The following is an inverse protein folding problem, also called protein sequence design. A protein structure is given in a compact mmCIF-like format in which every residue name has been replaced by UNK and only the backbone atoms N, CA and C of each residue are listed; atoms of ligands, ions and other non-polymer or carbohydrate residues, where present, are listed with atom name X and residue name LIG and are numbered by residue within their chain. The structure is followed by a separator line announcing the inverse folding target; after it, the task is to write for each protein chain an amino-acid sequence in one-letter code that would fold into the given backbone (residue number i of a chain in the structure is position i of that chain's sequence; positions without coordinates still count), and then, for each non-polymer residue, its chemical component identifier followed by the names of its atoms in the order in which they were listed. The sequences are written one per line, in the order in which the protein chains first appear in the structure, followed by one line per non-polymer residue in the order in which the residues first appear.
data_IF_482260443286
#
_entry.id   IF_482260443286
#
_cell.length_a   1.000
_cell.length_b   1.000
_cell.length_c   1.000
_cell.angle_alpha   90.00
_cell.angle_beta   90.00
_cell.angle_gamma   90.00
#
_symmetry.space_group_name_H-M   'P 1'
#
loop_
_entity.id
_entity.type
_entity.pdbx_description
1 polymer ?
#
# COMPACT_ATOMS: atom_id res chain seq x y z
N UNK A 1 55.10 37.46 -18.51
CA UNK A 1 54.68 37.82 -20.01
C UNK A 1 54.59 36.68 -20.48
N UNK A 2 53.94 35.80 -21.09
CA UNK A 2 53.68 34.73 -21.48
C UNK A 2 54.05 34.84 -23.47
N UNK A 3 54.48 34.08 -23.90
CA UNK A 3 54.52 33.39 -25.70
C UNK A 3 55.90 32.33 -25.49
N UNK A 4 55.53 31.32 -25.57
CA UNK A 4 55.96 30.88 -27.18
C UNK A 4 55.01 29.84 -27.76
N UNK A 5 54.82 29.68 -28.74
CA UNK A 5 54.00 28.90 -30.05
C UNK A 5 54.52 27.26 -30.05
N UNK A 6 53.12 26.71 -29.63
CA UNK A 6 53.34 25.23 -29.73
C UNK A 6 52.52 24.72 -30.92
N UNK A 7 52.84 24.52 -32.28
CA UNK A 7 51.97 24.08 -33.35
C UNK A 7 52.31 22.39 -33.08
N UNK A 8 50.74 21.42 -32.81
CA UNK A 8 50.98 20.09 -33.09
C UNK A 8 49.84 19.72 -33.92
N UNK A 9 50.51 19.30 -34.95
CA UNK A 9 49.87 18.44 -36.27
C UNK A 9 49.08 17.07 -35.92
N UNK A 10 47.88 17.13 -36.92
CA UNK A 10 46.60 16.42 -36.97
C UNK A 10 46.88 15.15 -37.64
N UNK A 11 47.11 13.77 -36.93
CA UNK A 11 47.40 12.60 -37.36
C UNK A 11 46.05 12.40 -38.12
N UNK A 12 46.74 11.52 -39.61
CA UNK A 12 46.05 10.74 -40.68
C UNK A 12 44.82 9.52 -40.29
N UNK A 13 44.05 9.38 -40.33
CA UNK A 13 43.24 8.38 -40.18
C UNK A 13 43.10 7.40 -41.75
N UNK A 14 43.62 6.34 -41.40
CA UNK A 14 43.89 5.28 -42.75
C UNK A 14 42.75 5.19 -43.75
N UNK A 15 42.80 4.61 -45.09
CA UNK A 15 42.11 4.18 -45.84
C UNK A 15 42.22 2.57 -45.66
N UNK A 16 41.75 2.05 -46.21
CA UNK A 16 41.36 0.50 -46.68
C UNK A 16 39.77 0.28 -46.65
N UNK A 17 39.50 -1.12 -47.67
CA UNK A 17 38.41 -1.40 -48.46
C UNK A 17 37.24 -1.92 -48.47
N UNK A 18 36.10 -1.81 -49.17
CA UNK A 18 35.01 -2.24 -49.10
C UNK A 18 34.55 -3.97 -49.63
N UNK A 19 33.46 -4.20 -50.07
CA UNK A 19 33.49 -5.58 -50.41
C UNK A 19 33.20 -6.81 -49.78
N UNK A 20 32.10 -7.10 -49.32
CA UNK A 20 31.52 -8.44 -50.18
C UNK A 20 29.61 -8.66 -50.02
N UNK A 21 28.77 -8.76 -50.44
CA UNK A 21 27.65 -8.92 -50.78
C UNK A 21 27.70 -10.47 -50.90
N UNK A 22 27.29 -11.19 -49.81
CA UNK A 22 26.61 -12.72 -49.93
C UNK A 22 24.84 -12.77 -49.94
N UNK A 23 24.36 -12.63 -50.58
CA UNK A 23 23.58 -13.28 -51.07
C UNK A 23 23.16 -14.63 -51.13
N UNK A 24 21.86 -15.59 -50.12
CA UNK A 24 22.02 -17.19 -50.00
C UNK A 24 20.50 -16.86 -49.79
N UNK A 25 19.53 -16.86 -50.43
CA UNK A 25 18.15 -17.33 -50.76
C UNK A 25 18.05 -18.87 -50.28
N UNK A 26 17.38 -19.31 -49.22
CA UNK A 26 16.43 -20.16 -49.07
C UNK A 26 15.14 -19.81 -49.02
N UNK A 27 14.80 -20.55 -49.88
CA UNK A 27 13.11 -20.78 -49.85
C UNK A 27 12.86 -21.87 -48.81
N UNK A 28 12.25 -21.61 -47.81
CA UNK A 28 11.60 -22.93 -47.26
C UNK A 28 9.92 -22.61 -47.36
N UNK A 29 8.96 -23.76 -47.80
CA UNK A 29 7.46 -23.64 -48.51
C UNK A 29 6.54 -23.21 -47.11
N UNK A 30 5.66 -22.79 -47.23
CA UNK A 30 4.60 -22.35 -46.50
C UNK A 30 3.75 -24.00 -46.01
N UNK A 31 3.61 -24.58 -44.95
CA UNK A 31 2.35 -25.40 -44.67
C UNK A 31 0.80 -24.44 -43.84
N UNK A 32 -0.08 -24.70 -44.08
CA UNK A 32 -1.15 -24.03 -43.31
C UNK A 32 -1.62 -25.02 -42.33
N UNK A 33 -1.63 -24.55 -41.24
CA UNK A 33 -2.08 -25.26 -40.11
C UNK A 33 -3.53 -24.73 -39.46
N UNK A 34 -4.61 -24.90 -40.17
CA UNK A 34 -5.78 -25.01 -39.31
C UNK A 34 -5.77 -25.60 -38.22
N UNK A 35 -6.02 -25.39 -37.13
CA UNK A 35 -6.74 -25.43 -36.01
C UNK A 35 -7.12 -25.04 -34.57
N UNK A 36 -8.35 -24.23 -35.07
CA UNK A 36 -9.09 -23.87 -33.40
C UNK A 36 -9.06 -24.95 -32.68
N UNK A 37 -7.94 -24.15 -31.35
CA UNK A 37 -8.12 -24.30 -30.21
C UNK A 37 -8.46 -23.58 -29.52
N UNK A 38 -9.76 -23.42 -29.04
CA UNK A 38 -10.37 -22.65 -28.26
C UNK A 38 -9.80 -22.82 -27.07
N UNK A 39 -8.84 -21.76 -26.51
CA UNK A 39 -7.74 -21.63 -25.14
C UNK A 39 -9.47 -21.68 -24.03
N UNK A 40 -9.58 -22.54 -23.55
CA UNK A 40 -11.28 -22.16 -22.54
C UNK A 40 -10.54 -21.62 -20.96
N UNK A 41 -10.47 -20.06 -21.04
CA UNK A 41 -10.35 -19.56 -19.61
C UNK A 41 -11.03 -20.39 -18.65
N UNK A 42 -10.49 -21.07 -17.70
CA UNK A 42 -11.04 -22.05 -16.42
C UNK A 42 -10.85 -20.24 -15.31
N UNK A 43 -12.09 -19.77 -15.83
CA UNK A 43 -12.35 -19.11 -14.32
C UNK A 43 -12.87 -19.76 -13.39
N UNK A 44 -11.54 -20.24 -12.53
CA UNK A 44 -11.88 -20.68 -10.90
C UNK A 44 -12.71 -19.61 -10.52
N UNK A 45 -14.30 -19.95 -10.45
CA UNK A 45 -15.28 -19.29 -9.50
C UNK A 45 -15.17 -20.24 -8.27
N UNK A 46 -14.46 -18.90 -7.45
CA UNK A 46 -14.69 -19.09 -5.98
C UNK A 46 -15.72 -19.20 -5.77
N UNK A 47 -16.67 -20.05 -4.59
CA UNK A 47 -18.24 -19.92 -4.50
C UNK A 47 -18.26 -18.78 -3.56
N UNK A 48 -18.59 -17.48 -3.81
CA UNK A 48 -18.86 -16.56 -3.19
C UNK A 48 -20.08 -17.08 -2.58
N UNK A 49 -19.94 -17.19 -1.07
CA UNK A 49 -21.13 -16.83 -0.29
C UNK A 49 -21.93 -15.97 -0.12
N UNK A 50 -22.66 -15.89 -0.77
CA UNK A 50 -24.14 -14.39 -0.55
C UNK A 50 -24.49 -15.23 0.88
N UNK A 51 -24.12 -13.72 1.45
CA UNK A 51 -24.64 -13.87 3.04
C UNK A 51 -26.35 -13.38 2.34
N UNK A 52 -27.40 -14.18 2.83
CA UNK A 52 -28.30 -13.14 2.91
C UNK A 52 -28.89 -12.34 3.96
N UNK A 53 -28.47 -11.28 4.03
CA UNK A 53 -29.26 -10.59 5.20
C UNK A 53 -30.62 -10.93 5.77
N UNK A 54 -31.02 -11.53 6.49
CA UNK A 54 -32.28 -11.60 7.08
C UNK A 54 -32.53 -11.15 8.19
N UNK A 55 -33.78 -9.89 8.61
CA UNK A 55 -34.30 -9.39 9.24
C UNK A 55 -34.02 -7.93 10.12
N UNK A 56 -35.16 -7.19 9.38
CA UNK A 56 -35.34 -5.99 9.70
C UNK A 56 -35.72 -6.22 11.51
N UNK A 57 -34.99 -5.14 12.35
CA UNK A 57 -35.62 -4.96 13.65
C UNK A 57 -36.26 -3.82 13.84
N UNK A 58 -37.51 -4.09 14.30
CA UNK A 58 -38.50 -3.25 14.76
C UNK A 58 -37.32 -1.79 15.72
N UNK A 59 -37.78 -0.27 15.34
CA UNK A 59 -37.65 0.39 16.19
C UNK A 59 -38.91 0.85 17.68
N UNK A 60 -38.17 0.30 18.87
CA UNK A 60 -39.34 0.60 19.71
C UNK A 60 -38.44 1.97 20.96
N UNK A 61 -39.08 2.57 21.13
CA UNK A 61 -38.71 3.57 22.04
C UNK A 61 -38.26 3.48 23.81
N UNK A 62 -37.21 4.55 23.83
CA UNK A 62 -36.63 3.68 25.18
C UNK A 62 -37.61 4.10 26.43
N UNK A 63 -38.26 2.94 26.82
CA UNK A 63 -38.78 3.21 28.35
C UNK A 63 -37.75 3.54 29.54
N UNK A 64 -38.20 4.30 30.01
CA UNK A 64 -37.62 4.93 31.43
C UNK A 64 -38.23 4.09 32.66
N UNK A 65 -36.86 3.52 33.31
CA UNK A 65 -37.50 2.77 34.25
C UNK A 65 -37.10 3.10 35.86
N UNK A 66 -38.36 3.19 35.99
CA UNK A 66 -38.24 4.09 37.24
C UNK A 66 -38.28 3.08 38.43
N UNK A 67 -37.83 3.05 39.20
CA UNK A 67 -37.64 2.54 40.78
C UNK A 67 -37.97 3.01 41.42
N UNK A 68 -39.60 2.33 42.08
CA UNK A 68 -39.97 2.90 43.48
C UNK A 68 -39.89 1.80 44.25
N UNK A 69 -39.03 2.04 45.21
CA UNK A 69 -38.65 1.41 46.39
C UNK A 69 -39.72 2.03 47.27
N UNK A 70 -40.12 0.71 47.79
CA UNK A 70 -41.52 1.03 49.09
C UNK A 70 -40.71 1.05 50.02
N UNK A 71 -40.55 2.35 50.90
CA UNK A 71 -40.16 2.00 52.57
C UNK A 71 -40.85 2.01 53.55
N UNK A 72 -41.10 1.25 54.28
CA UNK A 72 -41.55 1.02 55.76
C UNK A 72 -40.63 0.94 56.92
N UNK A 73 -40.73 1.59 57.62
CA UNK A 73 -40.44 1.51 59.07
C UNK A 73 -38.74 2.13 59.50
N UNK A 74 -38.58 3.34 60.51
CA UNK A 74 -38.22 3.58 61.90
C UNK A 74 -36.79 3.71 61.61
N UNK A 75 -35.69 5.06 62.51
CA UNK A 75 -35.39 5.34 63.20
C UNK A 75 -34.06 4.54 62.84
N UNK A 76 -32.91 5.48 61.81
CA UNK A 76 -31.79 5.58 62.78
C UNK A 76 -30.83 6.93 61.79
N UNK A 77 -29.90 7.50 62.49
CA UNK A 77 -29.69 8.76 62.21
C UNK A 77 -28.54 7.86 60.99
N UNK A 78 -28.47 8.30 59.61
CA UNK A 78 -27.51 8.17 58.73
C UNK A 78 -26.73 9.52 58.50
N UNK A 79 -25.33 9.61 58.74
CA UNK A 79 -24.80 10.40 57.89
C UNK A 79 -24.83 10.56 56.42
N UNK A 80 -24.99 11.93 56.09
CA UNK A 80 -25.03 11.63 54.38
C UNK A 80 -23.45 12.18 54.25
N UNK A 81 -23.31 11.31 53.58
CA UNK A 81 -21.45 10.96 52.89
C UNK A 81 -21.97 11.71 51.35
N UNK A 82 -21.39 12.77 51.23
CA UNK A 82 -21.54 13.22 49.71
C UNK A 82 -20.54 12.86 48.91
N UNK A 83 -20.97 11.92 48.06
CA UNK A 83 -19.57 11.55 47.29
C UNK A 83 -19.66 12.45 46.01
N UNK A 84 -19.23 13.72 46.07
CA UNK A 84 -18.64 13.77 44.63
C UNK A 84 -18.14 13.71 43.58
N UNK A 85 -18.66 12.26 43.18
CA UNK A 85 -17.66 11.42 42.57
C UNK A 85 -17.68 12.19 40.93
N UNK A 86 -16.45 12.93 40.90
CA UNK A 86 -15.59 13.43 39.69
C UNK A 86 -15.80 12.20 38.80
N UNK A 87 -16.56 11.76 38.07
CA UNK A 87 -17.15 11.04 36.81
C UNK A 87 -16.47 11.77 36.03
N UNK A 88 -15.10 12.35 35.84
CA UNK A 88 -15.30 13.17 34.58
C UNK A 88 -13.75 12.69 34.38
N UNK A 89 -13.00 11.44 34.57
CA UNK A 89 -11.30 11.19 33.82
C UNK A 89 -11.80 9.76 34.21
N UNK A 90 -12.32 8.90 33.29
CA UNK A 90 -12.28 7.37 32.81
C UNK A 90 -12.55 6.96 31.28
N UNK A 91 -13.01 7.76 30.31
CA UNK A 91 -12.82 7.33 29.32
C UNK A 91 -11.46 8.49 28.82
N UNK A 92 -9.75 7.55 28.84
CA UNK A 92 -8.93 7.72 27.95
C UNK A 92 -9.50 7.47 27.07
N UNK A 93 -9.11 8.53 26.32
CA UNK A 93 -9.23 8.55 24.74
C UNK A 93 -8.90 7.48 24.09
N UNK A 94 -9.71 6.57 23.22
CA UNK A 94 -9.79 5.35 22.02
C UNK A 94 -8.38 6.07 21.50
N UNK A 95 -7.42 5.16 21.34
CA UNK A 95 -5.99 5.30 21.02
C UNK A 95 -6.93 5.52 19.58
N UNK A 96 -7.35 6.19 18.92
CA UNK A 96 -7.00 6.22 17.43
C UNK A 96 -6.15 5.54 16.88
N UNK A 97 -6.42 4.36 16.03
CA UNK A 97 -5.91 3.78 15.47
C UNK A 97 -5.45 4.64 14.26
N UNK A 98 -4.29 5.13 13.97
CA UNK A 98 -4.08 6.13 12.74
C UNK A 98 -3.83 5.67 11.28
N UNK A 99 -4.85 5.40 10.30
CA UNK A 99 -4.17 4.67 9.38
C UNK A 99 -3.77 5.64 8.41
N UNK A 100 -2.87 4.66 7.15
CA UNK A 100 -1.94 5.11 6.45
C UNK A 100 -2.20 6.67 5.80
N UNK A 101 -1.67 7.06 5.77
CA UNK A 101 -2.09 8.94 4.87
C UNK A 101 -1.10 8.48 3.64
N UNK A 102 -1.73 8.65 2.32
CA UNK A 102 -1.47 9.07 1.29
C UNK A 102 -0.81 10.22 1.02
N UNK A 103 -1.55 11.41 1.47
CA UNK A 103 -1.28 12.63 0.79
C UNK A 103 0.37 13.11 0.97
N UNK A 104 1.22 12.80 2.11
CA UNK A 104 2.40 12.96 2.05
C UNK A 104 3.10 12.46 0.79
N UNK A 105 2.96 11.95 0.00
CA UNK A 105 3.37 11.31 -1.45
C UNK A 105 2.70 11.44 -2.63
N UNK A 106 1.82 12.33 -1.79
CA UNK A 106 0.75 13.05 -3.57
C UNK A 106 1.08 14.78 -3.09
N UNK A 107 1.70 15.17 -4.29
CA UNK A 107 1.73 17.10 -4.95
C UNK A 107 0.20 17.55 -4.79
N UNK A 108 -0.02 18.29 -3.54
CA UNK A 108 -0.72 18.89 -3.45
C UNK A 108 -1.75 19.97 -4.73
N UNK A 109 -0.87 20.31 -5.69
CA UNK A 109 -1.30 20.52 -6.89
C UNK A 109 -0.89 19.49 -8.03
N UNK A 110 -1.69 18.71 -8.58
CA UNK A 110 -1.27 17.95 -9.56
C UNK A 110 -2.54 17.65 -10.63
N UNK A 111 -1.68 16.98 -11.76
CA UNK A 111 -2.82 17.02 -12.97
C UNK A 111 -3.79 15.62 -11.92
N UNK A 112 -5.10 15.50 -12.75
CA UNK A 112 -6.22 14.60 -12.65
C UNK A 112 -5.65 13.08 -12.96
N UNK A 113 -5.82 11.87 -12.14
CA UNK A 113 -5.36 10.57 -12.81
C UNK A 113 -7.08 9.93 -13.07
N UNK A 114 -7.22 9.06 -13.81
CA UNK A 114 -8.54 7.80 -13.73
C UNK A 114 -8.80 7.56 -12.71
N UNK A 115 -9.72 7.45 -12.35
CA UNK A 115 -10.30 6.63 -11.56
C UNK A 115 -10.40 5.54 -11.85
N UNK A 116 -10.12 4.48 -10.26
CA UNK A 116 -9.65 3.33 -10.99
C UNK A 116 -10.84 2.49 -10.11
N UNK A 117 -11.98 1.33 -10.55
CA UNK A 117 -13.22 1.19 -9.83
C UNK A 117 -12.66 -0.44 -9.72
N UNK A 118 -11.53 -1.27 -10.63
CA UNK A 118 -11.13 -2.55 -10.46
C UNK A 118 -10.15 -2.95 -10.63
N UNK A 119 -9.54 -4.24 -10.21
CA UNK A 119 -8.28 -4.29 -9.88
C UNK A 119 -7.60 -4.35 -11.70
N UNK A 120 -8.33 -5.09 -12.59
CA UNK A 120 -7.90 -5.08 -13.96
C UNK A 120 -7.63 -3.74 -14.87
N UNK A 121 -8.01 -2.49 -14.40
CA UNK A 121 -7.45 -1.42 -14.31
C UNK A 121 -5.93 -0.90 -14.18
N UNK A 122 -5.58 -1.51 -13.10
CA UNK A 122 -4.55 -1.18 -12.54
C UNK A 122 -3.35 -2.11 -12.83
N UNK A 123 -3.67 -3.61 -12.58
CA UNK A 123 -3.10 -4.20 -13.06
C UNK A 123 -1.63 -4.48 -13.71
N UNK A 124 -1.47 -3.46 -14.78
CA UNK A 124 -0.46 -3.43 -15.91
C UNK A 124 0.26 -2.54 -15.30
N UNK A 125 -0.16 -1.52 -14.18
CA UNK A 125 0.93 -0.64 -13.71
C UNK A 125 1.33 -1.22 -12.53
N UNK A 126 1.43 -1.84 -11.97
CA UNK A 126 1.48 -2.50 -10.41
C UNK A 126 2.58 -3.77 -11.12
N UNK A 127 2.31 -4.15 -12.19
CA UNK A 127 3.39 -5.25 -12.74
C UNK A 127 4.54 -4.88 -13.14
N UNK A 128 4.23 -3.69 -13.39
CA UNK A 128 5.72 -2.73 -14.06
C UNK A 128 6.31 -2.17 -12.84
N UNK A 129 5.85 -1.84 -12.17
CA UNK A 129 6.17 -0.67 -10.88
C UNK A 129 6.95 -2.13 -10.25
N UNK A 130 6.32 -2.91 -10.03
CA UNK A 130 6.98 -4.16 -9.02
C UNK A 130 8.69 -4.59 -9.87
N UNK A 131 8.44 -5.15 -11.45
CA UNK A 131 9.45 -5.45 -12.05
C UNK A 131 10.54 -4.70 -12.00
N UNK A 132 10.59 -2.86 -12.06
CA UNK A 132 11.60 -2.15 -11.49
C UNK A 132 12.13 -1.82 -10.68
N UNK A 133 11.22 -1.90 -9.06
CA UNK A 133 10.93 -2.04 -7.82
C UNK A 133 12.16 -3.00 -7.41
N UNK A 134 12.16 -4.55 -7.91
CA UNK A 134 12.48 -5.23 -6.99
C UNK A 134 13.39 -6.34 -8.21
N UNK A 135 13.25 -5.91 -9.54
CA UNK A 135 13.87 -6.77 -10.64
C UNK A 135 13.36 -8.29 -10.58
N UNK A 136 11.98 -8.29 -9.86
CA UNK A 136 11.38 -9.56 -10.38
C UNK A 136 9.98 -9.95 -11.13
N UNK A 137 9.58 -10.36 -10.98
CA UNK A 137 7.83 -10.64 -11.64
C UNK A 137 7.13 -10.23 -10.19
N UNK A 138 5.75 -9.92 -10.58
CA UNK A 138 4.55 -10.10 -9.30
C UNK A 138 4.36 -11.49 -8.98
N UNK A 139 4.93 -12.00 -7.77
CA UNK A 139 4.35 -13.05 -7.18
C UNK A 139 2.79 -13.58 -7.69
N UNK A 140 2.31 -14.70 -8.38
CA UNK A 140 1.15 -15.15 -8.72
C UNK A 140 0.29 -15.47 -7.83
N UNK A 141 0.37 -15.45 -6.16
CA UNK A 141 -0.62 -15.69 -5.47
C UNK A 141 -0.52 -14.37 -4.73
N UNK A 142 -0.52 -13.33 -5.18
CA UNK A 142 -0.64 -12.14 -4.51
C UNK A 142 -1.64 -11.75 -5.33
N UNK A 143 -3.53 -11.97 -4.73
CA UNK A 143 -4.68 -11.44 -5.47
C UNK A 143 -4.76 -10.22 -4.70
N UNK A 144 -5.10 -9.16 -5.92
CA UNK A 144 -5.32 -7.53 -5.44
C UNK A 144 -6.81 -7.56 -6.26
N UNK A 145 -7.58 -6.76 -5.14
CA UNK A 145 -9.08 -6.17 -4.78
C UNK A 145 -8.80 -4.93 -4.96
N UNK A 146 -9.68 -4.63 -5.83
CA UNK A 146 -10.28 -2.68 -6.11
C UNK A 146 -11.94 -2.92 -5.09
N UNK A 147 -11.83 -2.23 -4.52
CA UNK A 147 -13.69 -2.38 -3.64
C UNK A 147 -13.85 -0.93 -3.43
N UNK A 148 -15.80 -0.74 -3.79
CA UNK A 148 -16.04 0.71 -3.48
C UNK A 148 -15.85 0.60 -1.56
N UNK A 149 -16.24 1.54 -1.07
CA UNK A 149 -16.09 1.97 0.38
C UNK A 149 -16.76 1.14 1.15
N UNK A 150 -18.38 0.66 1.25
CA UNK A 150 -19.36 -0.16 1.83
C UNK A 150 -18.70 -1.80 1.42
N UNK A 151 -18.48 -2.40 0.85
CA UNK A 151 -17.35 -3.85 0.62
C UNK A 151 -15.90 -3.80 1.22
N UNK A 152 -15.47 -2.46 0.95
CA UNK A 152 -14.16 -2.75 1.63
C UNK A 152 -14.48 -2.52 3.33
N UNK A 153 -15.52 -2.29 3.59
CA UNK A 153 -15.80 -1.94 5.24
C UNK A 153 -15.93 -3.18 5.53
N UNK A 154 -17.10 -3.86 4.87
CA UNK A 154 -17.57 -5.47 5.09
C UNK A 154 -16.16 -6.12 5.51
N UNK A 155 -15.06 -5.84 4.05
CA UNK A 155 -14.22 -6.79 4.25
C UNK A 155 -13.47 -6.48 5.41
N UNK A 156 -13.12 -5.40 5.89
CA UNK A 156 -12.18 -5.14 7.04
C UNK A 156 -12.81 -5.42 7.99
N UNK A 157 -13.70 -5.39 8.36
CA UNK A 157 -14.41 -5.71 9.29
C UNK A 157 -14.59 -7.21 10.02
N UNK A 158 -14.97 -8.10 8.67
CA UNK A 158 -14.81 -9.79 8.73
C UNK A 158 -13.75 -9.77 9.06
N UNK A 159 -12.50 -9.34 8.89
CA UNK A 159 -11.40 -10.04 9.29
C UNK A 159 -10.71 -9.18 10.86
N UNK A 160 -11.52 -8.83 11.27
CA UNK A 160 -11.35 -8.01 12.95
C UNK A 160 -11.31 -7.11 12.99
N UNK A 161 -10.74 -6.28 12.14
CA UNK A 161 -10.72 -4.83 11.93
C UNK A 161 -11.50 -3.78 12.40
N UNK A 162 -11.84 -2.52 13.07
CA UNK A 162 -12.18 -1.73 13.37
C UNK A 162 -12.32 -0.53 12.42
N UNK A 163 -13.18 -0.71 11.75
CA UNK A 163 -13.02 -0.08 10.77
C UNK A 163 -12.79 1.97 10.75
N UNK A 164 -12.20 2.81 9.83
CA UNK A 164 -12.42 3.71 9.71
C UNK A 164 -12.16 4.62 8.28
N UNK A 165 -13.29 5.68 8.45
CA UNK A 165 -13.12 6.05 7.06
C UNK A 165 -11.73 6.62 6.30
N UNK A 166 -10.34 6.59 7.54
CA UNK A 166 -9.28 6.50 6.73
C UNK A 166 -8.69 5.85 5.84
N UNK A 167 -9.31 4.51 6.15
CA UNK A 167 -8.84 3.46 5.41
C UNK A 167 -8.59 3.34 4.08
N UNK A 168 -7.32 3.47 3.12
CA UNK A 168 -7.26 3.22 2.35
C UNK A 168 -6.75 1.83 1.36
N UNK A 169 -5.76 1.28 2.35
CA UNK A 169 -5.83 -0.12 1.70
C UNK A 169 -5.64 -0.93 3.09
N UNK A 170 -5.83 -2.55 2.72
CA UNK A 170 -5.19 -3.52 4.13
C UNK A 170 -4.90 -4.75 3.02
N UNK A 171 -4.32 -5.55 3.72
CA UNK A 171 -3.78 -6.76 3.40
C UNK A 171 -3.67 -7.58 4.42
N UNK A 172 -3.97 -9.18 3.83
CA UNK A 172 -3.84 -10.20 4.56
C UNK A 172 -2.66 -11.32 4.06
N UNK A 173 -1.88 -11.40 5.24
CA UNK A 173 -0.63 -12.50 4.73
C UNK A 173 -0.95 -13.85 5.17
N UNK A 174 -2.06 -14.32 4.44
CA UNK A 174 -2.63 -15.74 5.09
C UNK A 174 -1.31 -16.94 3.57
N UNK A 175 -1.38 -17.88 3.93
CA UNK A 175 -1.00 -18.69 3.19
C UNK A 175 -2.21 -19.76 2.51
N UNK A 176 -2.04 -20.27 1.72
CA UNK A 176 -0.80 -20.26 0.19
C UNK A 176 -1.22 -18.55 -0.13
N UNK A 177 -2.54 -18.25 -0.17
CA UNK A 177 -2.95 -16.63 -0.96
C UNK A 177 -2.69 -15.56 -0.13
N UNK A 178 -1.89 -14.65 -0.61
CA UNK A 178 -2.06 -13.50 0.02
C UNK A 178 -2.97 -12.29 -0.98
N UNK A 179 -3.29 -11.52 0.13
CA UNK A 179 -4.67 -10.54 -0.96
C UNK A 179 -4.54 -9.14 -0.03
N UNK A 180 -4.50 -8.08 -1.05
CA UNK A 180 -4.65 -6.83 -0.81
C UNK A 180 -6.01 -6.22 -1.33
N UNK A 181 -6.35 -5.25 -0.72
CA UNK A 181 -7.85 -4.85 -0.68
C UNK A 181 -7.44 -3.41 -0.57
N UNK A 182 -7.60 -2.46 -1.88
CA UNK A 182 -7.86 -0.96 -2.07
C UNK A 182 -9.03 -0.20 -2.08
N UNK A 183 -9.32 0.85 -1.60
CA UNK A 183 -10.31 1.31 -1.64
C UNK A 183 -10.34 2.19 -3.20
N UNK A 184 -11.75 1.97 -3.96
CA UNK A 184 -11.48 2.91 -5.24
C UNK A 184 -11.08 4.11 -4.91
N UNK A 185 -10.38 4.98 -6.12
CA UNK A 185 -9.62 6.32 -5.73
C UNK A 185 -9.27 6.39 -7.18
N UNK A 186 -8.45 7.57 -7.02
CA UNK A 186 -7.66 8.20 -8.49
C UNK A 186 -6.61 7.22 -8.41
N UNK A 187 -5.84 6.87 -9.44
CA UNK A 187 -4.95 6.52 -10.22
C UNK A 187 -3.63 5.92 -9.16
N UNK A 188 -3.25 7.43 -8.75
CA UNK A 188 -2.33 8.01 -7.88
C UNK A 188 -2.44 7.65 -6.49
N UNK A 189 -3.61 7.95 -6.51
CA UNK A 189 -3.68 7.16 -4.67
C UNK A 189 -3.40 6.00 -4.46
N UNK A 190 -4.54 4.94 -5.87
CA UNK A 190 -3.82 3.41 -5.42
C UNK A 190 -2.95 2.59 -6.01
N UNK A 191 -1.63 3.78 -6.69
CA UNK A 191 -0.17 3.62 -6.92
C UNK A 191 0.29 3.69 -5.05
N UNK A 192 0.23 4.71 -4.71
CA UNK A 192 0.74 4.99 -3.29
C UNK A 192 0.20 3.72 -2.05
N UNK A 193 -0.97 3.18 -2.43
CA UNK A 193 -1.66 2.55 -1.47
C UNK A 193 -0.92 1.01 -1.77
N UNK A 194 -0.92 0.70 -3.40
CA UNK A 194 -0.23 -0.62 -3.50
C UNK A 194 1.22 -0.76 -2.96
N UNK A 195 2.15 0.12 -3.06
CA UNK A 195 3.14 0.20 -2.49
C UNK A 195 3.28 -0.24 -1.01
N UNK A 196 2.55 0.40 -0.74
CA UNK A 196 2.53 0.14 0.87
C UNK A 196 2.10 -1.91 1.32
N UNK A 197 0.99 -1.75 0.87
CA UNK A 197 0.40 -3.37 0.95
C UNK A 197 0.72 -3.85 0.69
N UNK A 198 2.25 -4.41 -0.63
CA UNK A 198 2.43 -4.66 -1.37
C UNK A 198 4.26 -5.19 -0.35
N UNK A 199 4.26 -4.05 0.19
CA UNK A 199 4.98 -4.13 1.38
C UNK A 199 4.98 -4.97 2.58
N UNK A 200 4.01 -5.17 3.14
CA UNK A 200 3.22 -6.29 4.22
C UNK A 200 3.14 -7.38 3.50
N UNK A 201 3.05 -8.03 2.11
CA UNK A 201 3.04 -8.99 2.00
C UNK A 201 4.23 -9.95 1.26
N UNK A 202 5.00 -9.41 0.65
CA UNK A 202 5.91 -10.13 0.10
C UNK A 202 6.71 -10.45 1.25
N UNK A 203 6.91 -10.11 2.42
CA UNK A 203 7.65 -10.98 3.50
C UNK A 203 6.80 -11.62 4.46
N UNK A 204 7.46 -12.43 5.44
CA UNK A 204 6.24 -12.81 6.41
C UNK A 204 5.95 -11.51 7.66
N UNK A 205 4.83 -11.68 8.00
CA UNK A 205 4.97 -10.05 8.92
C UNK A 205 5.85 -10.35 10.20
N UNK A 206 5.89 -9.48 10.80
CA UNK A 206 6.72 -9.23 12.08
C UNK A 206 5.84 -8.91 12.93
N UNK A 207 6.33 -9.43 14.15
CA UNK A 207 5.81 -9.79 15.53
C UNK A 207 5.50 -8.20 16.24
N UNK A 208 6.12 -7.58 15.79
CA UNK A 208 6.15 -5.79 16.19
C UNK A 208 5.56 -5.05 15.05
N UNK A 209 4.39 -4.44 15.67
CA UNK A 209 3.74 -3.65 14.59
C UNK A 209 4.67 -2.48 13.83
N UNK A 210 5.21 -1.53 14.52
CA UNK A 210 6.01 -0.59 14.46
C UNK A 210 7.17 -1.00 13.40
N UNK A 211 7.84 -2.48 14.05
CA UNK A 211 8.48 -2.92 12.74
C UNK A 211 8.20 -3.06 11.57
N UNK A 212 6.61 -3.64 11.54
CA UNK A 212 5.84 -4.05 10.35
C UNK A 212 5.80 -2.71 9.50
N UNK A 213 5.36 -1.94 9.62
CA UNK A 213 4.69 -0.73 9.21
C UNK A 213 6.19 0.32 8.87
N UNK A 214 6.93 -0.46 9.41
CA UNK A 214 8.54 0.63 8.97
C UNK A 214 8.79 -0.16 7.62
N UNK A 215 8.56 -1.61 8.08
CA UNK A 215 8.84 -2.61 6.65
C UNK A 215 7.88 -2.03 5.84
N UNK A 216 6.71 -1.90 5.72
CA UNK A 216 5.74 -1.48 4.33
C UNK A 216 6.31 -0.22 4.54
N UNK A 217 6.50 1.05 5.08
CA UNK A 217 6.72 1.98 4.61
C UNK A 217 8.26 2.15 3.80
N UNK A 218 9.26 1.64 4.38
CA UNK A 218 10.45 1.03 3.77
C UNK A 218 10.10 0.92 2.03
N UNK A 219 9.42 -0.22 1.91
CA UNK A 219 8.79 -0.94 0.50
C UNK A 219 8.49 0.46 -0.65
N UNK A 220 7.62 1.10 0.47
CA UNK A 220 6.62 2.24 -0.58
C UNK A 220 7.23 3.18 -0.66
N UNK A 221 8.38 3.35 -0.04
CA UNK A 221 9.28 4.84 -0.34
C UNK A 221 10.27 4.49 -2.00
N UNK A 222 10.66 2.98 -1.83
CA UNK A 222 11.02 2.60 -2.77
C UNK A 222 10.28 2.83 -4.13
N UNK A 223 9.25 1.86 -3.96
CA UNK A 223 8.21 2.00 -4.44
C UNK A 223 8.03 3.31 -5.51
N UNK A 224 7.48 4.37 -4.89
CA UNK A 224 7.60 5.31 -5.04
C UNK A 224 8.49 6.40 -5.95
N UNK A 225 9.48 6.33 -5.02
CA UNK A 225 11.25 6.46 -5.98
C UNK A 225 10.93 5.76 -7.55
N UNK A 226 10.57 4.80 -7.62
CA UNK A 226 10.90 4.19 -8.57
C UNK A 226 9.77 4.68 -9.42
N UNK A 227 8.86 4.63 -9.37
CA UNK A 227 7.23 5.44 -10.28
C UNK A 227 7.76 6.55 -10.85
N UNK A 228 8.43 7.42 -9.74
CA UNK A 228 9.21 8.71 -10.08
C UNK A 228 10.35 9.06 -11.31
N UNK A 229 11.35 7.57 -11.40
CA UNK A 229 12.17 7.52 -11.87
C UNK A 229 12.10 7.38 -12.94
N UNK A 230 10.90 6.00 -13.59
CA UNK A 230 10.62 5.72 -14.76
C UNK A 230 9.35 6.47 -15.53
N UNK A 231 8.22 7.44 -14.58
CA UNK A 231 7.62 7.48 -14.90
C UNK A 231 6.21 6.61 -14.88
N UNK A 232 6.19 5.81 -14.63
CA UNK A 232 5.33 4.56 -14.50
C UNK A 232 3.47 5.06 -14.38
N UNK A 233 3.00 4.89 -15.28
CA UNK A 233 1.74 5.19 -15.33
C UNK A 233 1.79 6.79 -15.46
N UNK A 234 2.63 7.27 -16.07
CA UNK A 234 2.89 9.16 -16.45
C UNK A 234 2.51 9.80 -14.75
N UNK A 235 2.84 9.04 -13.74
CA UNK A 235 2.60 9.79 -12.56
C UNK A 235 3.26 10.32 -11.84
N UNK A 236 4.72 10.91 -12.78
CA UNK A 236 5.83 11.42 -12.05
C UNK A 236 5.65 13.33 -11.69
N UNK A 237 4.21 13.56 -12.30
CA UNK A 237 3.84 14.95 -11.52
C UNK A 237 2.85 15.15 -10.62
N UNK A 238 2.51 13.32 -10.21
CA UNK A 238 1.21 13.43 -9.35
C UNK A 238 2.16 13.07 -7.68
N UNK A 239 3.30 13.03 -7.83
CA UNK A 239 3.75 12.62 -7.26
C UNK A 239 5.66 13.10 -6.42
N UNK A 240 5.64 13.17 -5.38
CA UNK A 240 6.39 13.85 -4.68
C UNK A 240 7.24 12.73 -3.14
N UNK A 241 8.41 13.24 -3.05
CA UNK A 241 9.16 12.14 -1.98
C UNK A 241 9.31 13.27 -0.90
N UNK A 242 8.15 13.80 -0.37
CA UNK A 242 7.64 14.32 0.93
C UNK A 242 8.09 13.86 2.22
N UNK A 243 9.69 13.29 2.40
CA UNK A 243 9.89 12.97 3.98
C UNK A 243 9.74 13.68 5.08
N UNK A 244 8.80 15.01 5.16
CA UNK A 244 8.75 15.64 5.95
C UNK A 244 7.94 14.59 7.43
N UNK A 245 8.59 15.36 8.27
CA UNK A 245 7.76 14.43 9.52
C UNK A 245 6.16 14.70 9.57
N UNK A 246 5.92 13.73 9.13
CA UNK A 246 4.32 13.48 9.60
C UNK A 246 3.85 13.39 11.29
N UNK A 247 2.61 14.30 11.28
CA UNK A 247 2.55 15.00 12.57
C UNK A 247 1.30 14.10 13.32
N UNK A 248 1.41 12.72 13.15
CA UNK A 248 -0.06 11.46 13.09
C UNK A 248 0.39 10.40 13.59
N UNK A 249 0.59 10.36 14.87
CA UNK A 249 1.02 9.03 15.45
C UNK A 249 2.06 7.73 14.76
N UNK A 250 1.37 6.28 14.45
CA UNK A 250 2.25 4.92 14.84
C UNK A 250 3.34 5.10 13.42
N UNK A 251 2.29 5.43 12.60
CA UNK A 251 2.98 5.90 11.27
C UNK A 251 4.07 6.79 11.36
N UNK A 252 4.06 7.63 11.98
CA UNK A 252 5.43 8.89 12.75
C UNK A 252 6.17 8.05 12.60
N UNK A 253 6.06 7.16 13.66
CA UNK A 253 7.51 6.37 14.14
C UNK A 253 8.20 5.66 12.87
N UNK A 254 7.58 4.77 12.55
CA UNK A 254 7.71 3.72 11.03
C UNK A 254 8.43 5.07 10.25
N UNK A 255 7.65 5.73 9.47
CA UNK A 255 8.51 7.11 8.55
C UNK A 255 9.57 7.67 8.96
N UNK A 256 9.39 8.39 10.28
CA UNK A 256 10.65 8.85 10.65
C UNK A 256 11.49 8.05 10.34
N UNK A 257 11.80 6.90 10.91
CA UNK A 257 12.72 5.85 11.45
C UNK A 257 13.43 5.09 9.99
N UNK A 258 12.31 5.15 9.03
CA UNK A 258 12.92 4.83 7.53
C UNK A 258 13.58 5.72 7.18
N UNK A 259 12.74 7.09 7.06
CA UNK A 259 13.37 8.45 6.43
C UNK A 259 14.66 9.09 7.54
N UNK A 260 14.90 8.93 8.44
CA UNK A 260 16.27 8.47 9.27
C UNK A 260 17.44 7.72 8.46
N UNK A 261 17.04 6.32 8.61
CA UNK A 261 17.89 5.39 7.53
C UNK A 261 18.21 5.75 6.52
N UNK A 262 16.98 6.39 5.60
CA UNK A 262 17.71 6.53 3.87
C UNK A 262 18.40 8.12 4.43
N UNK A 263 18.14 9.17 5.07
CA UNK A 263 19.02 10.22 5.18
C UNK A 263 20.20 10.24 5.55
N UNK A 264 20.65 8.75 6.55
CA UNK A 264 22.21 8.53 7.06
C UNK A 264 22.91 7.77 5.58
N UNK A 265 21.74 7.90 4.11
CA UNK A 265 22.29 7.12 3.01
C UNK A 265 21.88 5.78 2.76
N UNK A 266 21.08 4.79 3.34
CA UNK A 266 21.06 3.74 2.96
C UNK A 266 19.83 3.45 1.83
N UNK A 267 19.72 2.42 0.87
CA UNK A 267 18.94 2.43 0.28
C UNK A 267 17.01 2.28 0.69
N UNK A 268 16.35 3.05 0.10
CA UNK A 268 14.59 2.40 1.16
C UNK A 268 14.81 0.70 0.66
N UNK A 269 14.82 0.51 -0.12
CA UNK A 269 14.75 -1.13 -0.79
C UNK A 269 15.98 -2.35 0.21
N UNK A 270 16.61 -1.74 0.65
CA UNK A 270 17.53 -2.42 1.23
C UNK A 270 17.34 -2.21 2.68
N UNK A 271 17.00 -0.94 3.21
CA UNK A 271 16.02 -0.96 4.13
C UNK A 271 14.71 -2.07 4.80
N UNK A 272 13.67 -2.24 3.58
CA UNK A 272 12.77 -3.42 3.02
C UNK A 272 13.75 -4.31 3.62
N UNK A 273 14.23 -4.51 2.97
CA UNK A 273 14.87 -6.18 3.11
C UNK A 273 15.81 -6.86 4.29
N UNK A 274 16.27 -5.74 5.14
CA UNK A 274 16.57 -5.83 6.12
C UNK A 274 15.91 -5.85 7.55
N UNK A 275 15.26 -4.92 7.33
CA UNK A 275 13.59 -5.41 8.34
C UNK A 275 12.93 -6.56 8.13
N UNK A 276 12.99 -6.85 7.11
CA UNK A 276 11.74 -8.33 6.97
C UNK A 276 13.00 -9.27 7.19
N UNK A 277 14.28 -9.06 7.89
CA UNK A 277 15.41 -10.13 8.14
C UNK A 277 15.53 -10.16 9.16
N UNK A 278 14.28 -8.93 10.01
CA UNK A 278 14.82 -8.26 11.40
C UNK A 278 16.30 -8.37 12.00
N UNK A 279 17.15 -7.70 10.59
CA UNK A 279 18.63 -7.22 11.02
C UNK A 279 18.34 -5.57 11.81
N UNK A 280 17.47 -5.04 11.03
CA UNK A 280 16.89 -3.83 11.62
C UNK A 280 15.52 -3.47 12.40
N UNK A 281 15.39 -2.74 13.19
CA UNK A 281 14.23 -2.85 14.10
C UNK A 281 14.15 -1.33 14.85
N UNK A 282 13.11 -0.73 15.22
CA UNK A 282 12.93 0.35 15.40
C UNK A 282 13.32 -0.07 17.27
N UNK A 283 13.17 -0.97 17.73
CA UNK A 283 13.10 -1.16 18.97
C UNK A 283 14.80 -1.27 19.55
N UNK A 284 15.92 -0.86 19.44
CA UNK A 284 16.86 -1.01 19.03
C UNK A 284 17.70 0.07 19.71
#
# INVERSE_FOLDING_TARGET
MYSPNYSMAMPRAYSSPGFHSRTSSEIVSYTPISSLEAVVHHTASVPIRVYQSSKAVEVTEPTQTTYTSVSNSANSSSTSFTYHTKVAQYFAPERQREYHTVDSFLRPYRPATQFIAEAAAVESFVKEAFAKTICEELPSNIIIRVFGKEDMRAMHEAHSGNWSDTIQGFSLNTKPYKQIFVKQAPLDQIMVVMGHEIGHVLTDSLGNIHDEEAKAFAFELAWVQTILKHNIANLKDNLTLDLAPAKNGLHDVAKAFVAGIVASGKEALEAYRELGKRILSIAS
#
